data_IF_426066405718
#
_entry.id   IF_426066405718
#
_cell.length_a   1.000
_cell.length_b   1.000
_cell.length_c   1.000
_cell.angle_alpha   90.00
_cell.angle_beta   90.00
_cell.angle_gamma   90.00
#
_symmetry.space_group_name_H-M   'P 1'
#
loop_
_entity.id
_entity.type
_entity.pdbx_description
1 polymer ?
#
# COMPACT_ATOMS: atom_id res chain seq x y z
N UNK A 1 -1.42 19.06 12.83
CA UNK A 1 -2.50 17.76 12.38
C UNK A 1 -2.01 16.61 11.25
N UNK A 2 -1.85 15.61 11.27
CA UNK A 2 -1.64 14.69 10.30
C UNK A 2 -2.61 14.44 8.95
N UNK A 3 -2.03 14.62 7.81
CA UNK A 3 -2.56 14.32 6.53
C UNK A 3 -2.62 13.33 6.27
N UNK A 4 -3.83 12.94 5.88
CA UNK A 4 -3.89 10.72 5.56
C UNK A 4 -3.76 10.65 4.45
N UNK A 5 -3.02 10.03 3.79
CA UNK A 5 -2.90 9.62 2.25
C UNK A 5 -3.24 8.13 2.02
N UNK A 6 -3.35 8.33 0.73
CA UNK A 6 -3.31 6.68 0.24
C UNK A 6 -2.11 5.91 0.42
N UNK A 7 -1.79 4.87 1.91
CA UNK A 7 -0.75 4.32 1.78
C UNK A 7 -0.22 3.68 0.18
N UNK A 8 -0.88 3.36 -0.76
CA UNK A 8 -0.79 2.93 -1.83
C UNK A 8 -0.29 3.62 -2.86
N UNK A 9 -0.78 4.82 -3.04
CA UNK A 9 -0.78 5.76 -4.36
C UNK A 9 -0.81 7.52 -3.70
N UNK A 10 -0.07 7.82 -2.59
CA UNK A 10 -0.13 8.63 -1.94
C UNK A 10 -1.54 9.72 -2.29
N UNK A 11 -2.75 9.53 -3.23
CA UNK A 11 -3.65 10.16 -3.26
C UNK A 11 -4.83 10.54 -2.01
N UNK A 12 -5.87 11.03 -1.85
CA UNK A 12 -7.30 11.12 -0.76
C UNK A 12 -6.93 10.08 -0.46
N UNK A 13 -7.18 9.42 0.69
CA UNK A 13 -7.89 8.30 1.42
C UNK A 13 -9.28 8.29 1.41
N UNK A 14 -10.43 7.42 1.07
CA UNK A 14 -11.95 7.49 1.64
C UNK A 14 -12.01 5.82 2.19
N UNK A 15 -11.07 4.97 2.55
CA UNK A 15 -11.38 4.05 3.43
C UNK A 15 -9.98 3.35 3.58
N UNK A 16 -10.39 2.61 4.98
CA UNK A 16 -9.55 2.16 5.39
C UNK A 16 -9.41 0.78 5.88
N UNK A 17 -8.46 0.56 5.91
CA UNK A 17 -8.18 -1.43 6.12
C UNK A 17 -7.65 -1.80 7.68
N UNK A 18 -8.22 -2.24 8.03
CA UNK A 18 -7.84 -2.86 9.57
C UNK A 18 -6.89 -3.75 9.60
N UNK A 19 -5.25 -3.54 10.09
CA UNK A 19 -4.60 -4.13 10.04
C UNK A 19 -3.98 -4.66 11.05
N UNK A 20 -3.08 -5.66 11.72
CA UNK A 20 -2.03 -5.63 12.56
C UNK A 20 -0.37 -5.08 12.18
N UNK A 21 0.09 -4.31 13.46
CA UNK A 21 0.77 -3.51 13.06
C UNK A 21 2.52 -5.01 12.86
N UNK A 22 3.04 -3.89 11.73
CA UNK A 22 4.04 -5.86 11.39
C UNK A 22 5.34 -5.03 11.05
N UNK A 23 6.20 -5.66 11.69
CA UNK A 23 7.83 -4.99 10.22
C UNK A 23 8.14 -6.12 9.67
N UNK A 24 8.19 -5.63 7.98
CA UNK A 24 8.62 -6.07 7.08
C UNK A 24 10.21 -6.64 6.53
N UNK A 25 9.44 -7.42 6.13
CA UNK A 25 11.10 -8.39 5.54
C UNK A 25 10.88 -8.19 4.03
N UNK A 26 10.05 -7.91 3.58
CA UNK A 26 10.15 -7.40 1.95
C UNK A 26 11.11 -6.30 2.28
N UNK A 27 10.91 -5.19 3.08
CA UNK A 27 11.45 -3.83 2.97
C UNK A 27 11.97 -4.06 4.01
N UNK A 28 13.39 -4.69 4.64
CA UNK A 28 14.10 -4.47 6.11
C UNK A 28 13.81 -2.91 6.76
N UNK A 29 13.64 -2.53 7.88
CA UNK A 29 14.28 -1.31 8.26
C UNK A 29 12.73 -0.39 8.24
N UNK A 30 11.36 -1.13 7.42
CA UNK A 30 10.50 -0.72 7.28
C UNK A 30 8.80 -1.27 8.41
N UNK A 31 8.42 -0.80 9.26
CA UNK A 31 7.31 -0.80 9.93
C UNK A 31 6.46 -0.21 9.67
N UNK A 32 5.13 -0.96 9.82
CA UNK A 32 3.44 -0.51 9.54
C UNK A 32 3.06 -0.60 11.18
N UNK A 33 2.36 0.35 11.14
CA UNK A 33 1.76 1.02 12.58
C UNK A 33 0.01 0.58 12.39
N UNK A 34 -0.75 -0.53 12.36
CA UNK A 34 -2.59 -0.58 12.47
C UNK A 34 -2.40 -0.37 11.06
N UNK A 35 -3.78 0.32 10.63
CA UNK A 35 -4.37 0.09 9.89
C UNK A 35 -3.89 1.16 8.62
N UNK A 36 -4.57 0.44 7.20
CA UNK A 36 -4.06 0.98 6.30
C UNK A 36 -5.09 1.49 5.22
N UNK A 37 -4.58 2.71 4.38
CA UNK A 37 -5.62 3.88 3.97
C UNK A 37 -5.61 3.38 2.25
N UNK A 38 -6.54 3.46 1.70
CA UNK A 38 -6.71 3.60 0.28
C UNK A 38 -7.76 4.59 -0.23
N UNK A 39 -7.36 5.05 -1.13
CA UNK A 39 -7.84 5.90 -2.47
C UNK A 39 -9.31 4.97 -3.18
N UNK A 40 -10.09 5.64 -3.60
CA UNK A 40 -11.45 4.89 -4.72
C UNK A 40 -10.70 4.24 -5.16
N UNK A 41 -9.71 4.51 -5.82
CA UNK A 41 -9.49 3.41 -6.72
C UNK A 41 -8.34 2.28 -6.63
N UNK A 42 -7.31 2.51 -5.63
CA UNK A 42 -6.48 1.70 -5.13
C UNK A 42 -7.75 0.43 -4.26
N UNK A 43 -8.36 1.36 -3.76
CA UNK A 43 -9.29 -0.05 -2.90
C UNK A 43 -10.46 -0.85 -3.91
N UNK A 44 -10.67 -0.57 -5.34
CA UNK A 44 -11.48 -0.91 -6.22
C UNK A 44 -9.90 -1.95 -6.52
N UNK A 45 -8.89 -1.86 -6.87
CA UNK A 45 -7.98 -3.10 -6.88
C UNK A 45 -7.90 -3.76 -6.25
N UNK A 46 -8.03 -3.48 -4.67
CA UNK A 46 -7.56 -4.33 -3.56
C UNK A 46 -9.00 -5.55 -3.60
N UNK A 47 -10.20 -4.58 -3.52
CA UNK A 47 -11.52 -5.58 -3.77
C UNK A 47 -11.17 -6.78 -4.70
N UNK A 48 -10.89 -6.17 -5.87
CA UNK A 48 -10.99 -7.09 -7.07
C UNK A 48 -9.82 -7.81 -7.46
N UNK A 49 -8.68 -7.96 -6.53
CA UNK A 49 -7.68 -8.39 -6.23
C UNK A 49 -6.66 -8.58 -7.47
N UNK A 50 -6.48 -7.35 -7.93
CA UNK A 50 -6.28 -6.81 -9.01
C UNK A 50 -4.53 -6.14 -8.15
N UNK A 51 -3.86 -7.41 -7.99
CA UNK A 51 -2.25 -6.51 -7.00
C UNK A 51 -1.57 -6.18 -7.75
N UNK A 52 -1.15 -6.37 -8.89
CA UNK A 52 -0.43 -6.16 -9.97
C UNK A 52 -0.53 -5.13 -10.56
N UNK A 53 -1.79 -4.45 -11.13
CA UNK A 53 -2.00 -3.28 -11.45
C UNK A 53 -1.83 -2.51 -10.28
N UNK A 54 -2.44 -2.49 -8.79
CA UNK A 54 -2.06 -1.75 -7.67
C UNK A 54 -0.58 -1.52 -7.94
N UNK A 55 0.59 -2.43 -7.59
CA UNK A 55 1.45 -2.24 -7.78
C UNK A 55 2.09 -1.50 -8.45
N UNK A 56 1.90 -1.36 -9.81
CA UNK A 56 1.97 -0.69 -11.04
C UNK A 56 1.78 0.65 -10.81
N UNK A 57 0.64 0.78 -10.08
CA UNK A 57 0.46 2.41 -9.30
C UNK A 57 1.19 2.69 -8.32
N UNK A 58 1.08 1.59 -7.51
CA UNK A 58 2.37 2.31 -6.07
C UNK A 58 3.84 2.79 -6.88
N UNK A 59 4.16 2.09 -7.77
CA UNK A 59 5.63 2.24 -8.21
C UNK A 59 5.45 3.50 -9.15
N UNK A 60 5.02 3.89 -10.15
CA UNK A 60 4.63 5.24 -10.69
C UNK A 60 4.80 6.17 -9.58
N UNK A 61 4.15 5.75 -8.56
CA UNK A 61 3.89 6.92 -7.44
C UNK A 61 5.22 7.42 -7.41
N UNK A 62 6.26 6.38 -6.53
CA UNK A 62 7.37 6.43 -6.16
C UNK A 62 8.52 7.15 -6.79
N UNK A 63 8.24 6.29 -8.19
CA UNK A 63 8.96 7.04 -9.36
C UNK A 63 8.91 8.64 -9.84
N UNK A 64 7.46 9.41 -9.29
CA UNK A 64 7.04 10.36 -10.14
C UNK A 64 7.73 11.01 -7.97
N UNK A 65 7.80 10.55 -7.70
CA UNK A 65 8.55 11.04 -6.08
C UNK A 65 9.98 11.14 -5.84
N UNK A 66 10.44 10.55 -6.81
CA UNK A 66 12.00 10.70 -6.95
C UNK A 66 12.41 9.72 -6.63
N UNK A 67 12.36 8.55 -6.41
CA UNK A 67 13.13 7.28 -5.90
C UNK A 67 14.15 6.79 -6.80
N UNK A 68 15.33 6.43 -7.08
CA UNK A 68 16.40 6.03 -7.57
C UNK A 68 16.54 4.66 -7.38
N UNK A 69 15.62 4.14 -7.95
CA UNK A 69 15.82 2.96 -7.82
C UNK A 69 15.36 2.11 -8.91
N UNK A 70 15.71 0.89 -9.35
CA UNK A 70 15.00 -0.33 -11.36
C UNK A 70 13.62 -0.15 -10.66
N UNK A 71 13.02 0.07 -11.78
CA UNK A 71 11.41 -0.10 -11.68
C UNK A 71 11.02 -1.63 -11.53
N UNK A 72 12.29 -2.59 -12.06
CA UNK A 72 11.88 -4.46 -11.36
C UNK A 72 12.13 -4.30 -9.90
N UNK A 73 13.06 -3.78 -9.61
CA UNK A 73 13.31 -3.82 -7.92
C UNK A 73 12.23 -2.99 -7.20
N UNK A 74 11.48 -1.96 -7.41
CA UNK A 74 10.46 -1.20 -7.06
C UNK A 74 9.46 -2.05 -6.90
N UNK A 75 8.88 -2.72 -8.06
CA UNK A 75 7.77 -3.90 -8.18
C UNK A 75 7.52 -4.59 -7.33
N UNK A 76 9.30 -5.71 -6.87
CA UNK A 76 9.31 -6.67 -6.34
C UNK A 76 9.19 -6.03 -4.45
N UNK A 77 9.61 -5.17 -4.64
CA UNK A 77 9.43 -4.14 -2.59
C UNK A 77 8.68 -3.65 -2.74
N UNK A 78 7.59 -3.54 -3.43
CA UNK A 78 6.20 -3.24 -3.56
C UNK A 78 4.98 -3.93 -3.76
N UNK A 79 5.42 -5.01 -3.90
CA UNK A 79 4.16 -6.52 -4.21
C UNK A 79 4.90 -7.42 -2.82
N UNK A 80 5.79 -7.20 -2.27
CA UNK A 80 6.25 -7.80 -1.24
C UNK A 80 5.58 -7.32 0.01
N UNK A 81 5.26 -6.03 0.20
CA UNK A 81 4.90 -5.34 1.19
C UNK A 81 3.43 -5.82 1.02
N UNK A 82 2.99 -5.66 -0.12
CA UNK A 82 1.01 -5.39 -0.27
C UNK A 82 0.58 -6.97 0.09
N UNK A 83 1.64 -7.93 -0.48
CA UNK A 83 1.60 -9.62 0.29
C UNK A 83 1.41 -9.57 1.73
N UNK A 84 2.25 -8.92 2.53
CA UNK A 84 2.37 -8.44 4.13
C UNK A 84 1.00 -8.01 4.94
N UNK A 85 1.13 -6.87 3.98
CA UNK A 85 -0.55 -6.33 4.46
C UNK A 85 -1.81 -7.34 4.13
N UNK A 86 -2.12 -8.12 3.02
CA UNK A 86 -2.80 -9.13 3.10
C UNK A 86 -2.91 -9.95 3.98
N UNK A 87 -1.63 -10.26 4.60
CA UNK A 87 -1.66 -11.26 5.72
C UNK A 87 -1.77 -10.70 6.91
N UNK A 88 -1.24 -9.13 7.09
CA UNK A 88 -1.45 -8.85 8.64
C UNK A 88 -3.19 -8.11 8.56
N UNK A 89 -3.98 -7.98 7.50
CA UNK A 89 -5.06 -7.47 7.16
C UNK A 89 -5.88 -8.20 8.53
N UNK A 90 -6.89 -7.59 9.50
CA UNK A 90 -7.65 -7.97 9.95
C UNK A 90 -9.32 -8.32 9.77
N UNK A 91 -10.15 -7.12 8.86
CA UNK A 91 -11.00 -6.86 8.21
C UNK A 91 -11.23 -6.51 7.66
N UNK A 92 -12.63 -6.28 7.22
CA UNK A 92 -13.37 -5.65 6.14
C UNK A 92 -13.08 -4.23 5.92
N UNK A 93 -12.88 -4.20 4.44
CA UNK A 93 -12.53 -1.74 4.81
C UNK A 93 -13.72 -1.55 5.05
N UNK A 94 -13.43 -0.14 5.74
CA UNK A 94 -14.63 0.80 6.47
C UNK A 94 -14.53 2.08 5.55
N UNK A 95 -15.38 2.89 5.79
CA UNK A 95 -15.23 4.01 5.34
C UNK A 95 -14.57 5.17 6.28
N UNK A 96 -14.18 5.89 5.55
CA UNK A 96 -13.42 7.13 6.69
C UNK A 96 -14.33 8.26 6.27
#
# INVERSE_FOLDING_TARGET
MAILKCDFCSAHPVWDYPAESFSSEAMPGTASDGGWTACEICSAMIEAGEWSNLAIRSVDTLVKGGIEYTRDLLMRLVMGLHGEFVVHRTGARRRI
#
